data_IF_377380057187
#
_entry.id   IF_377380057187
#
_cell.length_a   1.000
_cell.length_b   1.000
_cell.length_c   1.000
_cell.angle_alpha   90.00
_cell.angle_beta   90.00
_cell.angle_gamma   90.00
#
_symmetry.space_group_name_H-M   'P 1'
#
loop_
_entity.id
_entity.type
_entity.pdbx_description
1 polymer ?
#
# COMPACT_ATOMS: atom_id res chain seq x y z
N UNK A 1 -10.74 -10.82 -8.04
CA UNK A 1 -10.59 -10.04 -7.08
C UNK A 1 -10.28 -8.59 -7.27
N UNK A 2 -10.66 -8.04 -6.61
CA UNK A 2 -10.70 -6.12 -6.70
C UNK A 2 -10.02 -5.56 -5.20
N UNK A 3 -9.42 -4.14 -5.53
CA UNK A 3 -9.32 -3.71 -4.66
C UNK A 3 -9.83 -2.17 -4.75
N UNK A 4 -10.51 -1.59 -3.91
CA UNK A 4 -11.69 -0.28 -3.69
C UNK A 4 -10.61 1.02 -3.50
N UNK A 5 -10.35 1.71 -4.21
CA UNK A 5 -9.24 2.67 -3.86
C UNK A 5 -10.31 3.98 -2.56
N UNK A 6 -9.80 3.85 -1.63
CA UNK A 6 -10.51 4.20 -0.25
C UNK A 6 -9.95 5.84 0.27
N UNK A 7 -8.59 5.82 -0.25
CA UNK A 7 -8.14 7.35 0.07
C UNK A 7 -6.29 6.98 -0.91
N UNK A 8 -6.13 8.48 -1.02
CA UNK A 8 -4.70 8.63 -1.50
C UNK A 8 -3.73 9.20 -0.33
N UNK A 9 -2.26 9.16 -0.74
CA UNK A 9 -2.00 9.76 0.10
C UNK A 9 -1.76 11.40 0.30
N UNK A 10 -2.09 11.86 -1.25
CA UNK A 10 -1.98 13.42 -1.15
C UNK A 10 -3.32 13.79 -0.74
N UNK A 11 -4.36 13.09 -0.10
CA UNK A 11 -5.56 13.44 0.44
C UNK A 11 -6.50 14.38 -0.44
N UNK A 12 -6.29 14.16 -1.85
CA UNK A 12 -6.83 14.87 -3.11
C UNK A 12 -7.84 13.53 -3.32
N UNK A 13 -8.66 14.21 -4.28
CA UNK A 13 -9.73 12.68 -4.80
C UNK A 13 -9.21 12.14 -6.35
N UNK A 14 -7.87 12.20 -6.56
CA UNK A 14 -7.14 11.89 -7.92
C UNK A 14 -5.47 12.19 -7.45
N UNK A 15 -5.28 11.54 -8.22
CA UNK A 15 -3.46 11.64 -7.84
C UNK A 15 -2.70 10.74 -9.10
N UNK A 16 -1.87 11.31 -9.48
CA UNK A 16 -1.04 10.82 -10.77
C UNK A 16 0.22 10.15 -10.49
N UNK A 17 0.26 8.78 -11.07
CA UNK A 17 1.69 8.00 -10.57
C UNK A 17 2.26 7.92 -12.28
N UNK A 18 3.79 7.76 -11.51
CA UNK A 18 4.61 7.42 -12.99
C UNK A 18 5.74 6.80 -12.18
N UNK A 19 6.23 6.06 -13.21
CA UNK A 19 7.48 5.14 -12.99
C UNK A 19 8.23 5.52 -11.67
N UNK A 20 8.56 6.79 -11.00
CA UNK A 20 8.93 7.20 -10.07
C UNK A 20 8.21 7.27 -8.36
N UNK A 21 6.48 6.98 -8.68
CA UNK A 21 5.78 6.77 -7.59
C UNK A 21 4.85 7.67 -8.11
N UNK A 22 3.95 8.37 -7.09
CA UNK A 22 3.20 9.29 -6.91
C UNK A 22 3.22 10.50 -7.04
N UNK A 23 3.40 11.71 -7.87
CA UNK A 23 3.80 12.84 -8.16
C UNK A 23 3.37 13.72 -6.91
N UNK A 24 3.89 14.77 -6.41
CA UNK A 24 4.09 15.70 -5.30
C UNK A 24 4.28 14.71 -4.07
N UNK A 25 4.49 13.52 -3.97
CA UNK A 25 4.64 12.70 -2.85
C UNK A 25 5.88 13.24 -2.19
N UNK A 26 6.29 13.42 -0.73
CA UNK A 26 7.05 14.14 -0.14
C UNK A 26 8.12 13.42 0.12
N UNK A 27 8.32 11.72 0.08
CA UNK A 27 9.33 10.79 0.00
C UNK A 27 9.18 9.81 -0.68
N UNK A 28 10.09 9.64 -2.00
CA UNK A 28 10.14 8.41 -2.70
C UNK A 28 10.93 7.83 -2.43
N UNK A 29 11.06 6.41 -2.63
CA UNK A 29 11.80 5.26 -2.36
C UNK A 29 11.52 4.56 -3.94
N UNK A 30 12.61 5.11 -4.75
CA UNK A 30 12.87 4.30 -5.90
C UNK A 30 12.86 2.96 -6.28
N UNK A 31 13.31 2.03 -5.43
CA UNK A 31 13.46 0.49 -5.43
C UNK A 31 12.37 0.37 -5.04
N UNK A 32 10.94 1.01 -4.08
CA UNK A 32 9.57 0.63 -3.76
C UNK A 32 9.15 1.89 -4.20
N UNK A 33 8.47 2.55 -5.46
CA UNK A 33 8.03 3.90 -5.56
C UNK A 33 6.24 4.23 -4.96
N UNK A 34 6.05 2.82 -4.90
CA UNK A 34 4.41 3.38 -4.37
C UNK A 34 4.18 2.18 -3.40
N UNK A 35 3.57 2.84 -2.52
CA UNK A 35 3.29 1.98 -0.86
C UNK A 35 1.52 1.87 -1.32
N UNK A 36 1.06 0.62 -0.42
CA UNK A 36 -0.22 0.47 -0.78
C UNK A 36 -0.69 -0.47 0.76
N UNK A 37 -1.65 -0.03 1.84
CA UNK A 37 -2.36 -0.38 2.70
C UNK A 37 -3.59 -0.33 2.39
N UNK A 38 -4.31 -1.69 3.45
CA UNK A 38 -5.48 -2.18 3.92
C UNK A 38 -5.89 -1.15 4.66
N UNK A 39 -7.30 -0.79 4.13
CA UNK A 39 -8.41 0.26 4.80
C UNK A 39 -8.14 -0.34 6.35
N UNK A 40 -8.65 -1.91 6.22
CA UNK A 40 -9.07 -2.37 7.82
C UNK A 40 -7.66 -2.45 8.36
N UNK A 41 -6.40 -2.35 8.36
CA UNK A 41 -4.96 -2.11 8.93
C UNK A 41 -4.75 -0.78 9.52
N UNK A 42 -5.53 0.59 8.30
CA UNK A 42 -5.01 1.47 9.07
C UNK A 42 -6.08 1.87 9.67
N UNK A 43 -7.82 1.92 10.08
CA UNK A 43 -8.36 1.97 10.86
C UNK A 43 -8.07 1.17 12.00
N UNK A 44 -7.57 -0.03 12.26
CA UNK A 44 -6.78 -0.17 13.14
C UNK A 44 -5.95 -0.30 14.34
N UNK A 45 -4.78 0.39 13.25
CA UNK A 45 -3.56 1.53 13.59
C UNK A 45 -4.15 2.48 14.30
N UNK A 46 -4.93 2.87 13.76
CA UNK A 46 -5.33 4.69 14.07
C UNK A 46 -6.12 4.51 15.84
N UNK A 47 -7.07 3.49 15.84
CA UNK A 47 -7.52 3.07 17.07
C UNK A 47 -6.66 2.36 18.25
N UNK A 48 -5.54 1.67 17.57
CA UNK A 48 -5.25 0.78 18.55
C UNK A 48 -4.42 1.74 19.54
N UNK A 49 -4.38 1.02 20.83
CA UNK A 49 -4.27 1.49 22.27
C UNK A 49 -2.54 1.31 22.18
N UNK A 50 -1.63 0.11 21.92
CA UNK A 50 -0.60 -0.31 22.19
C UNK A 50 0.07 0.07 20.71
N UNK A 51 0.83 1.50 20.28
CA UNK A 51 1.13 1.80 19.38
C UNK A 51 2.16 1.60 19.31
N UNK A 52 2.66 1.51 17.70
CA UNK A 52 3.64 0.72 17.22
C UNK A 52 4.78 1.63 16.68
N UNK A 53 5.58 1.67 16.63
CA UNK A 53 6.76 3.33 16.00
C UNK A 53 6.30 3.72 14.71
N UNK A 54 6.08 2.55 13.87
CA UNK A 54 5.96 3.13 12.38
C UNK A 54 4.65 4.19 12.24
N UNK A 55 3.13 3.56 13.74
CA UNK A 55 1.81 3.49 13.10
C UNK A 55 1.69 5.22 12.79
N UNK A 56 2.54 6.20 13.28
CA UNK A 56 2.12 7.70 13.19
C UNK A 56 2.65 8.01 11.97
N UNK A 57 4.16 7.69 11.69
CA UNK A 57 5.32 7.45 10.51
C UNK A 57 4.85 7.21 9.26
N UNK A 58 3.71 5.80 9.15
CA UNK A 58 3.69 5.71 7.54
C UNK A 58 2.40 6.40 6.91
N UNK A 59 2.61 6.69 6.09
CA UNK A 59 1.51 7.23 5.36
C UNK A 59 1.64 6.86 3.84
N UNK A 60 0.94 5.80 3.46
CA UNK A 60 0.39 5.09 2.33
C UNK A 60 0.04 5.84 1.43
N UNK A 61 0.89 5.79 0.18
CA UNK A 61 0.15 6.50 -1.37
C UNK A 61 -1.17 5.92 -1.84
N UNK A 62 -1.45 5.18 -1.61
CA UNK A 62 -3.16 4.30 -1.35
C UNK A 62 -3.04 3.24 -0.58
N UNK A 63 -4.28 4.06 -0.12
CA UNK A 63 -4.99 3.05 0.73
C UNK A 63 -6.20 1.87 -0.06
N UNK A 64 -6.22 1.00 0.13
CA UNK A 64 -7.22 0.05 -0.34
C UNK A 64 -8.13 -0.81 0.03
N UNK A 65 -9.47 -1.34 0.12
CA UNK A 65 -10.44 -1.57 0.98
C UNK A 65 -10.85 -3.10 -0.01
N UNK A 66 -10.42 -4.07 0.83
CA UNK A 66 -10.09 -5.29 0.24
C UNK A 66 -10.01 -6.51 1.16
N UNK A 67 -11.20 -7.60 1.06
CA UNK A 67 -10.53 -9.10 2.10
C UNK A 67 -8.97 -9.15 2.13
N UNK A 68 -8.47 -9.08 1.39
CA UNK A 68 -7.06 -9.89 1.20
C UNK A 68 -6.18 -8.75 0.22
N UNK A 69 -5.11 -8.64 0.98
CA UNK A 69 -3.91 -7.82 -0.09
C UNK A 69 -3.83 -8.88 -1.07
N UNK A 70 -3.19 -7.66 -2.58
CA UNK A 70 -2.39 -8.83 -3.37
C UNK A 70 -1.33 -9.50 -2.81
N UNK A 71 -0.86 -10.35 -3.78
CA UNK A 71 0.50 -11.24 -3.08
C UNK A 71 1.84 -9.73 -3.75
N UNK A 72 2.72 -10.80 -3.78
CA UNK A 72 4.46 -10.56 -4.48
C UNK A 72 3.88 -11.34 -5.66
N UNK A 73 4.42 -10.25 -6.99
CA UNK A 73 4.44 -10.46 -8.52
C UNK A 73 3.02 -10.65 -9.08
N UNK A 74 1.83 -9.81 -8.03
CA UNK A 74 0.47 -10.01 -8.93
C UNK A 74 0.45 -8.24 -9.65
N UNK A 75 0.14 -7.90 -10.49
CA UNK A 75 0.03 -7.13 -11.35
C UNK A 75 -1.96 -7.14 -11.31
N UNK A 76 -2.11 -5.21 -11.10
CA UNK A 76 -3.23 -4.74 -10.37
C UNK A 76 -3.60 -3.73 -11.65
N UNK A 77 -4.64 -3.26 -11.80
CA UNK A 77 -4.91 -2.29 -12.95
C UNK A 77 -6.37 -1.34 -12.85
N UNK A 78 -6.40 -0.49 -12.67
CA UNK A 78 -7.52 0.70 -12.00
C UNK A 78 -7.26 1.41 -13.88
N UNK A 79 -8.01 1.67 -14.92
CA UNK A 79 -7.71 2.47 -15.70
C UNK A 79 -6.56 2.35 -16.38
N UNK A 80 -5.70 3.32 -16.83
CA UNK A 80 -4.34 2.89 -17.36
C UNK A 80 -3.25 2.86 -16.61
N UNK A 81 -3.79 3.02 -14.90
CA UNK A 81 -2.68 2.65 -14.29
C UNK A 81 -2.38 0.91 -13.83
N UNK A 82 -1.13 0.40 -14.70
CA UNK A 82 -0.73 -0.47 -13.39
C UNK A 82 0.18 -0.33 -12.65
N UNK A 83 -0.12 -1.52 -11.25
CA UNK A 83 0.87 -1.84 -10.41
C UNK A 83 1.62 -2.95 -10.41
N UNK A 84 2.59 -3.33 -10.13
CA UNK A 84 3.00 -4.60 -10.06
C UNK A 84 3.65 -4.86 -8.52
N UNK A 85 3.05 -5.73 -7.74
CA UNK A 85 3.35 -6.12 -6.07
C UNK A 85 5.40 -6.60 -6.46
N UNK A 86 5.52 -5.33 -5.31
CA UNK A 86 7.26 -5.90 -5.34
C UNK A 86 7.44 -6.43 -3.96
N UNK A 87 6.58 -5.88 -2.76
CA UNK A 87 7.19 -6.40 -1.49
C UNK A 87 6.07 -6.73 -1.17
N UNK A 88 5.65 -7.68 0.34
CA UNK A 88 5.12 -8.18 1.20
C UNK A 88 5.55 -7.41 2.52
N UNK A 89 4.60 -6.51 3.33
CA UNK A 89 5.00 -5.95 4.57
C UNK A 89 5.99 -4.87 4.82
N UNK A 90 6.10 -4.81 6.12
CA UNK A 90 7.56 -3.23 6.08
C UNK A 90 7.61 -3.99 7.08
N UNK A 91 9.60 -4.06 7.05
CA UNK A 91 10.32 -4.06 7.83
C UNK A 91 10.26 -3.55 9.37
N UNK A 92 10.78 -3.90 10.15
CA UNK A 92 10.43 -3.39 11.92
C UNK A 92 11.64 -3.01 12.41
N UNK A 93 11.43 -1.80 13.03
CA UNK A 93 12.38 -1.14 13.88
C UNK A 93 12.73 -1.64 15.23
N UNK A 94 13.95 -2.34 15.31
CA UNK A 94 14.29 -3.23 16.82
C UNK A 94 13.79 -2.29 17.74
N UNK A 95 13.58 -0.76 18.01
CA UNK A 95 13.27 0.32 18.81
C UNK A 95 11.85 0.48 18.95
N UNK A 96 10.91 -0.16 18.11
CA UNK A 96 9.64 -0.47 18.06
C UNK A 96 8.95 -1.31 19.63
N UNK A 97 8.23 -0.81 20.11
CA UNK A 97 7.52 -1.14 21.31
C UNK A 97 7.38 -2.86 21.02
N UNK A 98 6.12 -2.79 19.57
CA UNK A 98 5.59 -4.44 19.37
C UNK A 98 6.80 -5.54 19.29
N UNK A 99 7.77 -4.95 18.80
CA UNK A 99 9.04 -5.56 18.07
C UNK A 99 9.97 -6.25 19.49
N UNK A 100 9.93 -5.34 20.78
CA UNK A 100 10.39 -5.17 21.79
C UNK A 100 9.88 -6.62 22.39
N UNK A 101 8.06 -6.23 22.28
CA UNK A 101 7.47 -7.31 23.16
C UNK A 101 7.22 -8.18 22.18
N UNK A 102 7.45 -8.74 21.36
CA UNK A 102 7.35 -9.82 20.08
C UNK A 102 5.82 -9.78 19.87
N UNK A 103 5.30 -8.94 19.56
CA UNK A 103 3.77 -8.61 19.54
C UNK A 103 3.89 -8.51 17.74
N UNK A 104 2.75 -9.08 17.31
CA UNK A 104 2.06 -8.99 15.46
C UNK A 104 2.35 -7.22 15.10
N UNK A 105 2.53 -6.90 14.35
CA UNK A 105 2.80 -5.27 13.46
C UNK A 105 1.35 -5.24 12.47
N UNK A 106 0.37 -5.15 12.66
CA UNK A 106 -0.44 -5.03 11.46
C UNK A 106 0.14 -4.42 9.89
N UNK A 107 1.14 -3.59 9.86
CA UNK A 107 1.70 -2.85 8.95
C UNK A 107 2.81 -3.97 8.33
N UNK A 108 3.53 -4.99 9.12
CA UNK A 108 3.79 -6.09 8.36
C UNK A 108 2.80 -7.11 7.60
N UNK A 109 1.57 -7.03 7.57
CA UNK A 109 0.81 -7.91 6.57
C UNK A 109 -0.34 -6.70 6.03
N UNK A 110 -0.25 -6.04 6.07
CA UNK A 110 -1.19 -5.47 5.96
C UNK A 110 -0.33 -3.68 4.35
N UNK A 111 0.73 -3.83 4.27
CA UNK A 111 0.89 -3.26 3.62
C UNK A 111 1.83 -3.70 2.39
N UNK A 112 1.66 -3.48 1.51
CA UNK A 112 2.40 -3.52 -0.18
C UNK A 112 3.77 -2.22 -0.31
N UNK A 113 4.51 -3.04 -1.17
CA UNK A 113 5.31 -1.97 -1.95
C UNK A 113 5.22 -3.02 -3.58
N UNK A 114 5.25 -1.80 -4.16
CA UNK A 114 4.30 -1.38 -5.89
C UNK A 114 5.61 -0.83 -6.78
N UNK A 115 6.04 -1.38 -7.96
CA UNK A 115 6.47 -0.85 -9.07
C UNK A 115 5.55 -0.10 -10.09
N UNK A 116 5.55 1.08 -10.81
CA UNK A 116 4.22 1.27 -11.64
C UNK A 116 4.98 0.61 -12.85
N UNK A 117 3.92 -0.31 -13.45
CA UNK A 117 4.43 -1.16 -14.68
C UNK A 117 3.81 -0.29 -15.49
N UNK A 118 2.59 0.79 -15.71
CA UNK A 118 2.15 1.42 -16.86
C UNK A 118 1.97 2.84 -15.66
N UNK A 119 2.40 4.28 -16.66
CA UNK A 119 1.67 5.10 -15.23
C UNK A 119 0.22 5.51 -16.11
N UNK A 120 -0.25 6.20 -15.21
CA UNK A 120 -2.02 6.55 -14.81
C UNK A 120 -2.30 7.54 -13.84
N UNK A 121 -3.55 8.12 -13.72
CA UNK A 121 -4.21 8.84 -12.90
C UNK A 121 -4.95 7.81 -12.41
N UNK A 122 -5.24 7.72 -10.58
CA UNK A 122 -6.23 7.19 -9.90
C UNK A 122 -6.81 7.92 -9.43
N UNK A 123 -8.08 7.82 -9.21
CA UNK A 123 -9.01 8.42 -8.12
C UNK A 123 -9.60 7.72 -6.86
N UNK A 124 -10.40 8.52 -5.92
CA UNK A 124 -11.23 8.19 -5.06
C UNK A 124 -12.25 6.78 -5.80
N UNK A 125 -12.74 5.70 -5.10
CA UNK A 125 -13.73 5.16 -6.14
C UNK A 125 -13.10 4.02 -7.30
N UNK A 126 -12.28 4.52 -7.82
CA UNK A 126 -11.77 3.40 -8.55
C UNK A 126 -11.22 1.99 -8.12
N UNK A 127 -11.36 1.03 -9.13
CA UNK A 127 -11.55 -0.25 -8.57
C UNK A 127 -10.01 -1.20 -9.12
N UNK A 128 -9.04 -1.53 -8.66
CA UNK A 128 -7.96 -2.32 -9.24
C UNK A 128 -8.01 -4.08 -9.64
N UNK A 129 -7.95 -4.31 -10.62
CA UNK A 129 -8.51 -5.53 -10.94
C UNK A 129 -7.30 -6.48 -11.38
N UNK A 130 -7.05 -7.32 -10.80
CA UNK A 130 -6.12 -8.83 -10.77
C UNK A 130 -6.09 -8.94 -12.23
N UNK A 131 -4.62 -8.56 -13.15
CA UNK A 131 -4.24 -8.64 -14.57
C UNK A 131 -3.35 -10.00 -14.57
N UNK A 132 -2.87 -10.06 -13.71
CA UNK A 132 -1.54 -10.76 -14.04
C UNK A 132 -1.05 -11.49 -12.52
N UNK A 133 -0.93 -12.99 -12.44
CA UNK A 133 -0.06 -13.24 -11.36
C UNK A 133 0.90 -13.99 -11.38
N UNK A 134 1.80 -13.79 -10.63
CA UNK A 134 3.02 -14.91 -10.66
C UNK A 134 2.50 -16.46 -9.90
N UNK A 135 1.62 -16.22 -9.58
CA UNK A 135 1.71 -17.35 -8.56
C UNK A 135 -0.17 -18.09 -9.29
N UNK A 136 -0.31 -18.78 -10.42
CA UNK A 136 -1.66 -19.01 -10.81
C UNK A 136 -1.95 -20.24 -9.93
N UNK A 137 -3.08 -19.71 -10.06
CA UNK A 137 -4.01 -20.73 -8.67
C UNK A 137 -3.99 -22.01 -9.11
#
# INVERSE_FOLDING_TARGET
MSFTVAALGNREACAQFNPNGMEGAKRKNLDRPVSLMSLAVRQGVDSAELRGLCYNRFQADITIECPQMPAKGTLIKAGELTLGILLEGKACWPECVLFQENLPCPLIDGVRYAWVENPGTLCLGEVFEVVASDNPA
#
